data_IF_900156900484
#
_entry.id   IF_900156900484
#
_cell.length_a   1.000
_cell.length_b   1.000
_cell.length_c   1.000
_cell.angle_alpha   90.00
_cell.angle_beta   90.00
_cell.angle_gamma   90.00
#
_symmetry.space_group_name_H-M   'P 1'
#
loop_
_entity.id
_entity.type
_entity.pdbx_description
1 polymer ?
#
# COMPACT_ATOMS: atom_id res chain seq x y z
N UNK A 1 7.01 -36.70 -60.40
CA UNK A 1 7.54 -37.55 -59.44
C UNK A 1 7.49 -37.06 -58.05
N UNK A 2 6.42 -37.44 -57.42
CA UNK A 2 6.24 -36.82 -56.48
C UNK A 2 5.66 -37.70 -55.09
N UNK A 3 6.99 -37.49 -54.73
CA UNK A 3 7.03 -38.43 -53.01
C UNK A 3 5.69 -37.86 -51.67
N UNK A 4 4.75 -38.03 -52.13
CA UNK A 4 4.15 -37.99 -50.43
C UNK A 4 4.61 -38.81 -49.48
N UNK A 5 4.78 -37.67 -48.54
CA UNK A 5 5.21 -38.04 -47.39
C UNK A 5 3.82 -38.52 -46.01
N UNK A 6 4.32 -39.71 -46.05
CA UNK A 6 2.92 -40.16 -44.73
C UNK A 6 3.51 -39.75 -43.36
N UNK A 7 2.60 -38.69 -42.73
CA UNK A 7 2.31 -38.42 -41.20
C UNK A 7 2.33 -39.38 -40.79
N UNK A 8 3.11 -40.28 -39.80
CA UNK A 8 2.47 -41.18 -38.88
C UNK A 8 1.64 -40.27 -37.71
N UNK A 9 0.46 -40.39 -37.62
CA UNK A 9 -0.50 -39.45 -36.75
C UNK A 9 -0.44 -40.92 -35.62
N UNK A 10 0.38 -40.92 -35.00
CA UNK A 10 0.43 -41.75 -33.51
C UNK A 10 -0.71 -40.56 -32.67
N UNK A 11 -1.77 -41.73 -32.70
CA UNK A 11 -2.75 -41.46 -31.38
C UNK A 11 -2.17 -41.60 -30.05
N UNK A 12 -2.53 -40.79 -28.87
CA UNK A 12 -2.48 -41.14 -27.29
C UNK A 12 -3.08 -42.44 -27.38
N UNK A 13 -2.04 -43.18 -26.49
CA UNK A 13 -1.75 -44.43 -26.11
C UNK A 13 -2.92 -44.43 -24.43
N UNK A 14 -3.94 -45.63 -24.16
CA UNK A 14 -5.10 -45.36 -23.03
C UNK A 14 -4.04 -45.35 -21.91
N UNK A 15 -3.19 -45.82 -22.07
CA UNK A 15 -1.91 -45.51 -20.42
C UNK A 15 -1.67 -44.62 -20.79
N UNK A 16 -1.05 -43.64 -21.53
CA UNK A 16 -0.51 -42.50 -21.13
C UNK A 16 -1.55 -41.58 -20.82
N UNK A 17 -2.91 -41.54 -21.42
CA UNK A 17 -3.75 -40.90 -20.81
C UNK A 17 -3.87 -41.02 -19.39
N UNK A 18 -4.32 -42.73 -18.70
CA UNK A 18 -4.16 -42.77 -17.31
C UNK A 18 -2.83 -42.10 -16.57
N UNK A 19 -1.72 -42.51 -17.05
CA UNK A 19 -0.11 -41.65 -16.64
C UNK A 19 -0.39 -40.14 -16.03
N UNK A 20 -1.06 -39.11 -17.39
CA UNK A 20 -1.06 -38.17 -17.13
C UNK A 20 -2.18 -37.57 -16.07
N UNK A 21 -3.32 -38.72 -15.66
CA UNK A 21 -4.82 -37.94 -15.16
C UNK A 21 -3.85 -38.23 -13.30
N UNK A 22 -3.24 -39.31 -13.26
CA UNK A 22 -2.46 -39.61 -12.30
C UNK A 22 -1.47 -38.67 -11.70
N UNK A 23 -0.47 -37.87 -12.95
CA UNK A 23 0.67 -36.93 -12.57
C UNK A 23 -0.66 -35.88 -11.90
N UNK A 24 -1.53 -35.58 -12.54
CA UNK A 24 -1.85 -34.04 -12.54
C UNK A 24 -2.92 -34.13 -11.48
N UNK A 25 -3.37 -35.43 -11.00
CA UNK A 25 -4.16 -35.76 -9.99
C UNK A 25 -2.58 -35.11 -8.75
N UNK A 26 -1.90 -35.99 -8.91
CA UNK A 26 -0.60 -35.42 -7.94
C UNK A 26 -0.49 -33.69 -7.22
N UNK A 27 -0.29 -33.35 -8.95
CA UNK A 27 0.23 -31.93 -8.74
C UNK A 27 -0.57 -31.19 -8.40
N UNK A 28 -2.12 -31.46 -8.78
CA UNK A 28 -3.23 -31.05 -7.62
C UNK A 28 -3.12 -30.48 -6.50
N UNK A 29 -3.11 -31.90 -5.52
CA UNK A 29 -3.03 -31.46 -4.29
C UNK A 29 -1.52 -30.98 -4.01
N UNK A 30 -0.51 -31.25 -4.54
CA UNK A 30 0.79 -30.52 -4.04
C UNK A 30 0.36 -28.54 -4.28
N UNK A 31 -0.09 -28.29 -5.24
CA UNK A 31 -0.49 -27.06 -5.25
C UNK A 31 -1.35 -26.26 -4.27
N UNK A 32 -1.85 -26.62 -4.09
CA UNK A 32 -2.99 -26.24 -2.94
C UNK A 32 -2.28 -26.04 -1.13
N UNK A 33 -1.86 -26.75 -0.95
CA UNK A 33 -0.97 -26.50 0.06
C UNK A 33 -0.19 -25.47 -0.19
N UNK A 34 0.22 -24.74 -0.77
CA UNK A 34 1.65 -23.92 -0.84
C UNK A 34 0.55 -22.28 -1.02
N UNK A 35 -0.20 -22.02 -1.32
CA UNK A 35 -1.32 -20.84 -1.25
C UNK A 35 -0.69 -19.73 0.34
N UNK A 36 0.15 -18.79 0.36
CA UNK A 36 0.15 -18.23 1.30
C UNK A 36 -0.58 -17.42 1.79
N UNK A 37 -1.34 -17.52 2.75
CA UNK A 37 -2.24 -16.53 3.65
C UNK A 37 -1.71 -14.99 3.61
N UNK A 38 -0.79 -15.07 3.69
CA UNK A 38 0.36 -13.59 4.30
C UNK A 38 0.43 -12.28 2.80
N UNK A 39 0.05 -12.93 1.61
CA UNK A 39 0.04 -11.85 0.00
C UNK A 39 -0.52 -10.98 0.53
N UNK A 40 -2.18 -10.96 1.11
CA UNK A 40 -2.68 -9.51 1.48
C UNK A 40 -2.30 -8.90 1.91
N UNK A 41 -1.47 -9.22 3.19
CA UNK A 41 -0.75 -8.28 4.46
C UNK A 41 0.24 -7.38 3.76
N UNK A 42 1.08 -8.03 3.10
CA UNK A 42 2.52 -7.49 2.56
C UNK A 42 1.74 -6.43 0.88
N UNK A 43 0.64 -6.70 0.14
CA UNK A 43 0.30 -6.00 -0.63
C UNK A 43 -0.36 -4.73 0.03
N UNK A 44 -1.13 -5.38 1.31
CA UNK A 44 -1.80 -3.95 2.00
C UNK A 44 -0.53 -2.82 2.35
N UNK A 45 0.62 -3.12 2.77
CA UNK A 45 1.72 -2.58 3.09
C UNK A 45 2.14 -1.51 2.01
N UNK A 46 2.36 -2.36 0.78
CA UNK A 46 2.83 -1.93 -0.45
C UNK A 46 2.13 -0.49 -0.95
N UNK A 47 0.84 -1.19 -1.01
CA UNK A 47 -0.27 -0.02 -1.07
C UNK A 47 -0.53 0.99 -0.24
N UNK A 48 -0.43 1.34 0.78
CA UNK A 48 -0.44 2.38 1.62
C UNK A 48 0.96 3.17 1.97
N UNK A 49 2.20 2.48 1.83
CA UNK A 49 3.00 2.94 1.24
C UNK A 49 3.17 3.91 0.15
N UNK A 50 2.44 3.19 -0.98
CA UNK A 50 2.24 4.25 -2.15
C UNK A 50 1.29 5.23 -1.54
N UNK A 51 0.33 5.09 -1.21
CA UNK A 51 -0.45 6.19 -0.79
C UNK A 51 -0.23 7.61 0.17
N UNK A 52 0.84 7.09 0.82
CA UNK A 52 1.75 8.10 1.69
C UNK A 52 2.71 8.85 0.48
N UNK A 53 3.44 7.97 0.27
CA UNK A 53 4.37 8.53 -1.16
C UNK A 53 3.90 9.79 -2.29
N UNK A 54 2.76 9.33 -2.45
CA UNK A 54 1.65 10.09 -3.45
C UNK A 54 1.26 10.88 -2.50
N UNK A 55 1.05 11.58 -1.37
CA UNK A 55 0.35 12.64 -0.80
C UNK A 55 1.79 13.33 -0.34
N UNK A 56 3.11 12.67 0.01
CA UNK A 56 3.85 13.41 -0.23
C UNK A 56 4.16 14.17 -0.98
N UNK A 57 4.19 13.54 -2.45
CA UNK A 57 4.69 14.16 -3.85
C UNK A 57 3.46 15.24 -4.03
N UNK A 58 1.81 15.02 -3.93
CA UNK A 58 1.11 16.15 -4.62
C UNK A 58 2.02 17.52 -3.27
N UNK A 59 1.90 17.24 -1.92
CA UNK A 59 2.86 18.30 -1.51
C UNK A 59 4.16 19.20 -1.90
N UNK A 60 4.69 18.36 -2.11
CA UNK A 60 5.82 18.79 -3.11
C UNK A 60 5.55 19.70 -4.41
N UNK A 61 4.14 19.02 -4.98
CA UNK A 61 4.03 19.98 -6.71
C UNK A 61 3.49 20.40 -6.81
N UNK A 62 2.49 20.73 -5.62
CA UNK A 62 1.21 21.94 -5.32
C UNK A 62 1.49 23.17 -4.51
N UNK A 63 0.79 23.99 -4.78
CA UNK A 63 1.05 25.66 -4.23
C UNK A 63 0.91 24.89 -2.70
N UNK A 64 1.86 25.31 -2.07
CA UNK A 64 1.65 25.32 -0.39
C UNK A 64 1.97 27.08 0.00
N UNK A 65 0.89 27.51 0.85
CA UNK A 65 1.09 28.88 1.25
C UNK A 65 0.36 28.43 3.11
N UNK A 66 0.35 27.45 3.47
CA UNK A 66 0.52 27.39 4.89
C UNK A 66 -0.13 25.94 4.90
N UNK A 67 -0.31 25.78 6.53
CA UNK A 67 -0.72 24.69 7.22
C UNK A 67 -2.04 24.20 6.84
N UNK A 68 -3.20 25.23 6.75
CA UNK A 68 -4.45 24.91 5.60
C UNK A 68 -4.58 24.38 4.62
N UNK A 69 -3.17 24.41 3.70
CA UNK A 69 -2.81 23.66 2.39
C UNK A 69 -2.53 22.98 2.31
N UNK A 70 -2.20 22.54 3.67
CA UNK A 70 -0.88 20.95 3.62
C UNK A 70 -1.68 19.84 2.80
N UNK A 71 -0.68 19.00 2.06
CA UNK A 71 -1.33 17.74 1.45
C UNK A 71 -0.93 16.56 2.21
N UNK A 72 -1.49 15.86 2.49
CA UNK A 72 -1.65 14.13 3.49
C UNK A 72 -2.58 13.28 3.09
N UNK A 73 -2.84 12.42 4.32
CA UNK A 73 -3.32 11.47 4.69
C UNK A 73 -4.27 11.49 5.70
N UNK A 74 -5.18 11.65 5.82
CA UNK A 74 -5.83 11.11 6.95
C UNK A 74 -6.77 9.52 7.11
N UNK A 75 -6.66 8.59 7.61
CA UNK A 75 -6.87 7.00 7.71
C UNK A 75 -7.91 7.68 8.52
N UNK A 76 -8.86 6.48 8.55
CA UNK A 76 -10.13 5.80 9.22
C UNK A 76 -10.34 4.33 9.23
N UNK A 77 -9.88 4.16 9.90
CA UNK A 77 -9.94 2.33 10.78
C UNK A 77 -9.39 1.82 9.72
N UNK A 78 -9.56 1.33 8.68
CA UNK A 78 -9.63 0.82 7.57
C UNK A 78 -9.20 0.82 6.20
N UNK A 79 -10.11 2.44 6.04
CA UNK A 79 -9.90 3.39 4.62
C UNK A 79 -8.89 4.52 4.89
N UNK A 80 -8.42 5.14 3.98
CA UNK A 80 -7.84 6.32 3.67
C UNK A 80 -8.20 7.23 3.07
N UNK A 81 -8.19 8.67 3.60
CA UNK A 81 -8.42 9.79 2.04
C UNK A 81 -6.87 10.35 1.92
N UNK A 82 -6.85 10.79 0.92
CA UNK A 82 -5.47 11.76 0.42
C UNK A 82 -6.40 12.99 -0.48
N UNK A 83 -5.59 14.46 0.60
CA UNK A 83 -6.10 15.50 0.53
C UNK A 83 -5.84 16.71 0.67
N UNK A 84 -6.21 17.83 0.80
CA UNK A 84 -5.80 18.56 1.93
C UNK A 84 -6.62 18.70 2.89
N UNK A 85 -5.73 19.29 4.43
CA UNK A 85 -6.24 19.43 5.89
C UNK A 85 -7.29 19.95 6.10
N UNK A 86 -7.83 20.91 5.36
CA UNK A 86 -8.88 21.85 5.77
C UNK A 86 -10.07 20.95 4.67
N UNK A 87 -10.44 20.03 3.86
CA UNK A 87 -11.96 19.61 2.98
C UNK A 87 -11.87 19.90 1.36
N UNK A 88 -11.03 21.24 1.52
CA UNK A 88 -10.77 21.97 0.02
C UNK A 88 -10.54 21.09 -1.58
N UNK A 89 -9.92 20.36 -1.36
CA UNK A 89 -9.34 19.29 -2.56
C UNK A 89 -8.74 17.77 -1.69
N UNK A 90 -9.36 17.06 -2.81
CA UNK A 90 -8.79 15.06 -2.65
C UNK A 90 -8.30 15.45 -4.21
N UNK A 91 -7.21 14.09 -3.66
CA UNK A 91 -6.34 13.71 -4.82
C UNK A 91 -6.86 13.23 -5.86
N UNK A 92 -8.46 12.73 -5.97
CA UNK A 92 -9.28 11.66 -7.06
C UNK A 92 -10.39 10.99 -6.08
N UNK A 93 -11.09 10.22 -6.85
CA UNK A 93 -11.95 9.43 -6.25
C UNK A 93 -11.49 8.37 -6.15
N UNK A 94 -10.37 7.65 -6.65
CA UNK A 94 -9.58 6.48 -6.72
C UNK A 94 -8.74 6.89 -5.00
N UNK A 95 -8.65 7.98 -4.06
CA UNK A 95 -8.41 8.34 -3.00
C UNK A 95 -8.64 8.79 -2.16
N UNK A 96 -10.19 8.25 -2.34
CA UNK A 96 -10.98 9.27 -1.34
C UNK A 96 -12.01 8.16 -0.19
N UNK A 97 -11.87 7.71 1.03
CA UNK A 97 -12.69 6.78 1.18
C UNK A 97 -12.01 5.30 1.39
N UNK A 98 -10.31 5.30 0.44
CA UNK A 98 -10.19 3.91 0.10
C UNK A 98 -9.65 2.57 0.53
N UNK A 99 -10.95 1.92 0.68
CA UNK A 99 -10.13 0.27 1.61
C UNK A 99 -8.31 0.03 0.92
N UNK A 100 -7.90 -0.23 2.05
CA UNK A 100 -6.94 -1.17 1.62
C UNK A 100 -7.59 -2.40 0.73
N UNK A 101 -6.76 -3.16 -0.52
CA UNK A 101 -7.21 -4.33 -1.15
C UNK A 101 -8.76 -4.23 -1.40
N UNK A 102 -9.97 -3.30 -1.80
CA UNK A 102 -11.16 -3.20 -2.22
C UNK A 102 -11.81 -3.44 -0.69
N UNK A 103 -11.35 -4.62 -0.28
CA UNK A 103 -12.24 -5.54 0.60
C UNK A 103 -12.50 -4.24 2.27
N UNK A 104 -11.70 -3.68 2.33
CA UNK A 104 -12.37 -2.49 3.60
C UNK A 104 -12.22 -3.19 4.76
N UNK A 105 -11.33 -4.36 4.73
CA UNK A 105 -11.18 -5.46 5.99
C UNK A 105 -10.12 -5.22 6.71
N UNK A 106 -9.00 -4.78 5.87
CA UNK A 106 -7.47 -4.46 6.37
C UNK A 106 -7.26 -3.34 7.50
N UNK A 107 -7.32 -3.61 8.78
CA UNK A 107 -6.82 -2.88 9.86
C UNK A 107 -5.81 -1.78 9.65
N UNK A 108 -6.10 -0.27 9.79
CA UNK A 108 -4.85 0.75 9.41
C UNK A 108 -5.04 1.18 11.00
N UNK A 109 -3.86 0.90 12.10
CA UNK A 109 -3.86 1.62 13.33
C UNK A 109 -3.07 2.91 12.55
N UNK A 110 -3.90 4.22 13.05
CA UNK A 110 -3.62 5.52 13.17
C UNK A 110 -2.50 6.08 14.32
N UNK A 111 -1.23 6.51 13.62
CA UNK A 111 -0.80 7.11 15.27
C UNK A 111 -0.79 8.44 15.03
N UNK A 112 -1.39 9.04 14.27
CA UNK A 112 -2.17 10.61 14.55
C UNK A 112 -3.64 10.54 15.18
N UNK A 113 -3.90 9.77 16.00
CA UNK A 113 -5.41 9.61 17.02
C UNK A 113 -6.51 10.58 15.85
N UNK A 114 -6.35 10.30 14.43
CA UNK A 114 -7.34 10.40 13.73
C UNK A 114 -6.76 12.12 13.01
N UNK A 115 -5.69 12.71 13.47
CA UNK A 115 -5.79 13.83 12.70
C UNK A 115 -5.05 13.88 11.74
N UNK A 116 -4.37 12.73 11.10
CA UNK A 116 -3.79 12.88 9.63
C UNK A 116 -2.60 13.08 9.94
N UNK A 117 -1.85 12.53 8.66
CA UNK A 117 -0.50 13.17 8.41
C UNK A 117 -0.16 13.60 7.05
N UNK A 118 0.34 15.08 7.68
CA UNK A 118 0.33 16.00 6.77
C UNK A 118 1.82 16.50 6.21
N UNK A 119 1.81 17.29 5.02
CA UNK A 119 3.34 17.05 4.94
C UNK A 119 3.14 18.83 4.24
N UNK A 120 4.58 19.76 4.44
CA UNK A 120 4.54 20.65 3.94
C UNK A 120 5.31 20.61 2.37
N UNK A 121 5.31 21.94 1.62
CA UNK A 121 6.04 22.17 0.14
C UNK A 121 7.59 21.19 0.12
N UNK A 122 7.91 20.81 1.44
CA UNK A 122 9.23 20.31 1.36
C UNK A 122 9.13 18.35 1.47
N UNK A 123 8.18 17.97 1.22
CA UNK A 123 7.29 16.88 1.52
C UNK A 123 7.91 16.13 3.33
N UNK A 124 7.93 17.27 4.02
CA UNK A 124 8.34 17.32 5.46
C UNK A 124 6.86 17.08 6.72
N UNK A 125 6.99 16.08 7.16
CA UNK A 125 5.81 15.73 8.56
C UNK A 125 5.48 17.14 9.15
N UNK A 126 4.42 17.85 8.96
CA UNK A 126 4.52 18.91 9.98
C UNK A 126 3.04 18.60 10.94
N UNK A 127 2.61 19.43 12.00
CA UNK A 127 2.27 19.33 13.09
C UNK A 127 0.92 18.82 12.31
N UNK A 128 -0.31 18.51 13.06
CA UNK A 128 -2.08 18.69 12.62
C UNK A 128 -2.47 19.96 13.20
N UNK A 129 -2.26 20.64 14.13
CA UNK A 129 -2.69 21.83 14.35
C UNK A 129 -2.25 23.16 13.05
N UNK A 130 -3.19 23.63 12.61
CA UNK A 130 -2.96 24.93 12.06
C UNK A 130 -2.90 26.17 12.17
N UNK A 131 -3.55 26.12 13.45
CA UNK A 131 -3.05 27.28 14.62
C UNK A 131 -1.86 27.47 15.15
N UNK A 132 -1.24 26.72 15.15
CA UNK A 132 0.01 26.30 15.87
C UNK A 132 1.38 27.30 15.20
N UNK A 133 1.64 27.89 15.94
CA UNK A 133 2.45 28.91 15.19
C UNK A 133 3.99 28.30 14.48
N UNK A 134 4.12 27.71 14.88
CA UNK A 134 4.64 26.31 14.38
C UNK A 134 4.75 25.31 13.12
N UNK A 135 3.72 25.66 12.61
CA UNK A 135 3.08 24.55 11.76
C UNK A 135 3.88 24.13 10.49
N UNK A 136 5.18 24.86 10.26
CA UNK A 136 5.42 24.31 9.20
C UNK A 136 6.98 23.75 9.69
N UNK A 137 6.85 23.83 10.91
CA UNK A 137 7.70 22.87 11.67
C UNK A 137 7.86 21.44 11.63
N UNK A 138 8.66 20.53 11.63
CA UNK A 138 8.60 19.49 11.28
C UNK A 138 8.01 18.85 13.08
N UNK A 139 7.25 18.04 12.56
CA UNK A 139 6.77 17.28 13.75
C UNK A 139 7.48 16.59 14.77
N UNK A 140 7.21 17.45 16.22
CA UNK A 140 8.12 17.21 17.08
C UNK A 140 8.61 15.35 17.93
N UNK A 141 9.03 15.01 17.53
CA UNK A 141 9.26 13.65 17.34
C UNK A 141 9.35 13.26 18.79
N UNK A 142 8.69 12.06 18.76
CA UNK A 142 9.59 10.44 19.41
C UNK A 142 10.75 10.24 18.38
N UNK A 143 12.12 10.30 18.69
CA UNK A 143 12.90 9.67 17.83
C UNK A 143 12.82 8.68 17.02
N UNK A 144 11.92 8.00 17.01
CA UNK A 144 11.48 6.57 16.43
C UNK A 144 10.11 7.02 14.78
N UNK A 145 10.06 8.35 14.64
CA UNK A 145 9.20 8.75 14.14
C UNK A 145 7.68 8.00 13.99
N UNK A 146 6.73 8.59 12.76
CA UNK A 146 5.28 8.01 13.03
C UNK A 146 5.15 6.36 12.49
N UNK A 147 4.65 5.27 13.46
CA UNK A 147 4.59 4.14 13.27
C UNK A 147 2.93 3.66 12.88
N UNK A 148 2.75 3.45 11.41
CA UNK A 148 1.25 2.55 11.54
C UNK A 148 1.42 1.18 11.82
N UNK A 149 0.38 0.56 12.01
CA UNK A 149 0.06 -0.51 11.98
C UNK A 149 -0.96 -1.73 11.13
N UNK A 150 -0.58 -2.05 9.83
CA UNK A 150 -1.54 -2.65 8.92
C UNK A 150 -1.62 -4.06 9.27
N UNK A 151 -2.48 -4.15 9.03
CA UNK A 151 -3.42 -6.06 9.33
C UNK A 151 -3.23 -6.60 11.20
N UNK A 152 -2.70 -5.54 11.93
CA UNK A 152 -2.49 -6.23 13.10
C UNK A 152 -1.10 -6.08 13.70
N UNK A 153 -0.47 -6.47 12.97
CA UNK A 153 1.37 -7.06 12.93
C UNK A 153 2.60 -6.32 11.89
N UNK A 154 1.76 -5.80 10.36
CA UNK A 154 2.84 -5.06 9.32
C UNK A 154 3.40 -3.71 10.50
N UNK A 155 4.27 -3.55 10.28
CA UNK A 155 4.80 -1.56 10.61
C UNK A 155 5.09 -1.25 9.20
N UNK A 156 4.58 0.42 9.40
CA UNK A 156 5.37 0.95 8.46
C UNK A 156 5.37 2.23 8.95
N UNK A 157 6.41 3.02 9.35
CA UNK A 157 6.53 4.19 9.64
C UNK A 157 7.41 5.62 9.10
N UNK A 158 7.01 6.70 9.14
CA UNK A 158 7.16 7.97 8.88
C UNK A 158 8.19 8.61 8.97
N UNK A 159 9.33 9.32 8.76
CA UNK A 159 10.82 9.70 9.40
C UNK A 159 10.31 10.90 9.52
N UNK A 160 9.69 11.81 10.92
CA UNK A 160 9.24 13.26 11.12
C UNK A 160 10.44 14.21 10.46
N UNK A 161 11.54 13.84 10.25
CA UNK A 161 12.66 14.93 9.66
C UNK A 161 12.94 14.86 8.43
N UNK A 162 12.78 13.85 7.59
CA UNK A 162 13.19 13.88 5.86
C UNK A 162 11.62 13.51 5.42
N UNK A 163 10.53 12.77 6.38
CA UNK A 163 9.59 12.48 5.50
C UNK A 163 9.75 11.09 4.80
N UNK A 164 10.80 10.20 4.75
CA UNK A 164 10.96 9.08 4.53
C UNK A 164 10.20 8.17 4.97
N UNK A 165 9.18 7.22 4.38
CA UNK A 165 8.49 6.16 4.25
C UNK A 165 9.12 4.64 3.88
N UNK A 166 9.44 3.85 5.21
CA UNK A 166 9.96 2.85 5.05
C UNK A 166 9.17 1.44 6.04
N UNK A 167 9.44 0.58 5.55
CA UNK A 167 8.75 -0.29 6.06
C UNK A 167 9.72 -0.91 7.54
N UNK A 168 9.13 -1.31 8.83
CA UNK A 168 9.53 -1.51 10.11
C UNK A 168 8.70 -0.54 11.10
N UNK A 169 9.34 -0.63 12.30
CA UNK A 169 8.64 0.30 13.59
C UNK A 169 9.81 1.06 13.75
N UNK A 170 11.08 1.74 13.44
CA UNK A 170 11.87 2.64 13.70
C UNK A 170 12.45 3.40 12.26
N UNK A 171 12.66 4.60 12.72
CA UNK A 171 13.46 5.20 11.63
C UNK A 171 14.95 5.04 12.43
N UNK A 172 15.67 4.89 11.10
CA UNK A 172 16.81 4.92 11.16
C UNK A 172 18.14 5.72 12.52
#
# INVERSE_FOLDING_TARGET
>A
MMARHFVNRHGFTLIELLTIIVLLGIIAVAATAKWPGDMQEEAAIKEFKRAIRYAQHQAMTRSFVGGSTAWGISVSATTYTIGRRGGGENAGADFTNRALLAEGTIPISDPTAGDGLWFNGLGVPITADPAAPDYEQPLSAPANGLTYTIAGSEHLTVCLQTGYVMEGATCP
#
